data_IF_432252926998
#
_entry.id   IF_432252926998
#
_cell.length_a   1.000
_cell.length_b   1.000
_cell.length_c   1.000
_cell.angle_alpha   90.00
_cell.angle_beta   90.00
_cell.angle_gamma   90.00
#
_symmetry.space_group_name_H-M   'P 1'
#
loop_
_entity.id
_entity.type
_entity.pdbx_description
1 polymer ?
#
# COMPACT_ATOMS: atom_id res chain seq x y z
N UNK A 1 -16.12 -59.30 -9.81
CA UNK A 1 -16.48 -58.08 -10.40
C UNK A 1 -16.73 -57.36 -8.72
N UNK A 2 -15.77 -56.23 -8.71
CA UNK A 2 -16.18 -55.75 -6.78
C UNK A 2 -17.27 -55.00 -7.02
N UNK A 3 -17.31 -54.08 -5.76
CA UNK A 3 -18.47 -53.28 -5.89
C UNK A 3 -17.93 -51.90 -5.67
N UNK A 4 -18.02 -50.68 -6.20
CA UNK A 4 -17.92 -49.59 -5.86
C UNK A 4 -18.69 -48.62 -5.26
N UNK A 5 -18.34 -47.93 -4.50
CA UNK A 5 -18.90 -46.87 -3.27
C UNK A 5 -18.72 -46.08 -3.66
N UNK A 6 -19.39 -44.67 -3.86
CA UNK A 6 -19.33 -43.47 -4.20
C UNK A 6 -19.92 -42.94 -2.78
N UNK A 7 -19.10 -42.12 -2.58
CA UNK A 7 -20.57 -40.78 -1.43
C UNK A 7 -20.67 -39.57 -2.04
N UNK A 8 -22.08 -39.51 -1.79
CA UNK A 8 -22.47 -38.28 -2.20
C UNK A 8 -22.78 -37.49 -1.15
N UNK A 9 -22.98 -35.96 -0.90
CA UNK A 9 -22.66 -34.94 0.22
C UNK A 9 -23.87 -34.18 -0.28
N UNK A 10 -24.83 -33.89 0.62
CA UNK A 10 -25.62 -32.85 0.56
C UNK A 10 -25.89 -31.37 0.96
N UNK A 11 -23.80 -30.47 1.03
CA UNK A 11 -23.88 -29.85 2.05
C UNK A 11 -23.35 -30.02 3.23
N UNK A 12 -22.97 -30.93 3.47
CA UNK A 12 -22.15 -30.82 4.56
C UNK A 12 -20.78 -30.46 4.51
N UNK A 13 -20.05 -30.85 3.50
CA UNK A 13 -18.89 -30.87 3.37
C UNK A 13 -18.12 -31.67 3.66
N UNK A 14 -18.61 -32.93 4.23
CA UNK A 14 -17.78 -33.97 4.65
C UNK A 14 -16.42 -34.78 3.73
N UNK A 15 -16.80 -34.86 2.82
CA UNK A 15 -15.49 -35.41 2.01
C UNK A 15 -14.63 -34.49 1.89
N UNK A 16 -14.92 -32.43 1.71
CA UNK A 16 -14.15 -32.23 1.75
C UNK A 16 -13.19 -31.45 3.08
N UNK A 17 -13.97 -31.48 4.42
CA UNK A 17 -13.38 -32.11 5.38
C UNK A 17 -12.32 -32.81 5.65
N UNK A 18 -12.81 -33.98 5.15
CA UNK A 18 -11.94 -35.23 5.88
C UNK A 18 -10.36 -35.74 4.43
N UNK A 19 -10.34 -35.23 3.99
CA UNK A 19 -9.60 -35.27 3.32
C UNK A 19 -9.79 -35.97 1.88
N UNK A 20 -11.26 -36.52 1.51
CA UNK A 20 -11.55 -37.50 0.74
C UNK A 20 -11.71 -36.90 -1.46
N UNK A 21 -10.56 -37.19 -1.95
CA UNK A 21 -11.03 -37.19 -3.39
C UNK A 21 -11.24 -35.71 -4.09
N UNK A 22 -10.03 -34.60 -3.11
CA UNK A 22 -10.03 -33.57 -3.19
C UNK A 22 -9.10 -33.27 -4.31
N UNK A 23 -9.71 -31.85 -5.21
CA UNK A 23 -8.88 -31.06 -6.49
C UNK A 23 -7.73 -30.39 -5.71
N UNK A 24 -7.91 -29.89 -4.73
CA UNK A 24 -6.82 -28.84 -4.00
C UNK A 24 -6.51 -28.94 -2.42
N UNK A 25 -4.88 -28.75 -2.47
CA UNK A 25 -4.53 -29.12 -0.73
C UNK A 25 -4.17 -27.54 -0.28
N UNK A 26 -4.02 -27.70 0.91
CA UNK A 26 -3.55 -26.36 1.58
C UNK A 26 -5.40 -25.61 2.04
N UNK A 27 -4.91 -24.83 3.17
CA UNK A 27 -5.53 -23.76 3.87
C UNK A 27 -5.80 -22.40 3.70
N UNK A 28 -4.99 -21.65 2.83
CA UNK A 28 -4.58 -20.50 2.86
C UNK A 28 -4.14 -20.33 0.84
N UNK A 29 -4.24 -18.99 1.08
CA UNK A 29 -4.05 -18.74 -0.71
C UNK A 29 -2.83 -19.30 -0.76
N UNK A 30 -1.36 -19.21 0.04
CA UNK A 30 -0.25 -19.27 0.00
C UNK A 30 0.14 -21.06 -0.13
N UNK A 31 -0.83 -21.68 0.29
CA UNK A 31 -0.49 -23.30 0.65
C UNK A 31 -1.47 -23.78 -0.04
N UNK A 32 -2.59 -23.67 -0.81
CA UNK A 32 -3.34 -24.08 -2.09
C UNK A 32 -2.58 -24.00 -3.24
N UNK A 33 -2.31 -26.16 -3.42
CA UNK A 33 -1.74 -26.61 -4.50
C UNK A 33 -3.20 -27.52 -4.84
N UNK A 34 -2.32 -28.05 -5.87
CA UNK A 34 -3.31 -29.20 -6.70
C UNK A 34 -3.09 -30.57 -6.14
N UNK A 35 -3.85 -31.42 -5.81
CA UNK A 35 -3.47 -32.35 -4.66
C UNK A 35 -2.29 -33.18 -5.55
N UNK A 36 -1.56 -33.69 -4.14
CA UNK A 36 -0.21 -34.43 -5.19
C UNK A 36 -0.55 -35.82 -5.37
N UNK A 37 -2.03 -36.76 -5.12
CA UNK A 37 -2.13 -37.81 -6.25
C UNK A 37 -1.83 -37.47 -7.89
N UNK A 38 -2.92 -35.83 -7.74
CA UNK A 38 -2.76 -35.95 -9.11
C UNK A 38 -2.52 -35.20 -9.78
N UNK A 39 -1.12 -34.25 -8.94
CA UNK A 39 0.13 -33.47 -9.68
C UNK A 39 1.36 -34.72 -9.84
N UNK A 40 0.98 -36.04 -9.31
CA UNK A 40 1.70 -37.37 -9.58
C UNK A 40 1.46 -37.77 -11.01
N UNK A 41 -0.05 -38.40 -11.01
CA UNK A 41 -0.61 -38.94 -11.68
C UNK A 41 -1.67 -38.38 -12.39
N UNK A 42 -2.03 -37.56 -13.14
CA UNK A 42 -3.46 -36.93 -13.95
C UNK A 42 -3.93 -37.50 -14.27
N UNK A 43 -3.58 -39.16 -14.38
CA UNK A 43 -4.96 -40.86 -14.95
C UNK A 43 -5.45 -40.69 -13.62
N UNK A 44 -5.19 -40.27 -12.48
CA UNK A 44 -6.43 -40.80 -11.13
C UNK A 44 -7.34 -39.77 -11.10
N UNK A 45 -7.76 -38.46 -11.97
CA UNK A 45 -8.62 -37.84 -12.07
C UNK A 45 -9.90 -38.22 -12.77
N UNK A 46 -10.94 -38.08 -11.79
CA UNK A 46 -12.63 -38.11 -12.02
C UNK A 46 -12.97 -37.26 -12.03
N UNK A 47 -14.19 -37.73 -13.74
CA UNK A 47 -14.84 -37.07 -13.92
C UNK A 47 -16.46 -37.14 -13.51
N UNK A 48 -16.62 -38.22 -12.77
CA UNK A 48 -17.76 -38.60 -12.43
C UNK A 48 -18.32 -38.91 -11.28
N UNK A 49 -19.45 -39.00 -10.65
CA UNK A 49 -19.47 -38.99 -9.59
C UNK A 49 -19.55 -40.80 -9.14
N UNK A 50 -20.20 -41.56 -9.91
CA UNK A 50 -19.93 -43.15 -9.91
C UNK A 50 -19.40 -43.44 -11.34
N UNK A 51 -18.95 -44.14 -11.73
CA UNK A 51 -18.06 -45.44 -12.46
C UNK A 51 -18.66 -45.94 -13.88
N UNK A 52 -19.86 -44.95 -14.44
CA UNK A 52 -20.89 -45.50 -15.56
C UNK A 52 -20.53 -44.67 -16.51
N UNK A 53 -20.11 -45.19 -17.59
CA UNK A 53 -19.81 -45.05 -19.12
C UNK A 53 -20.94 -43.70 -19.33
N UNK A 54 -20.09 -42.38 -19.50
CA UNK A 54 -20.53 -41.35 -20.20
C UNK A 54 -20.71 -40.39 -18.86
N UNK A 55 -20.58 -40.97 -17.45
CA UNK A 55 -21.18 -39.71 -16.56
C UNK A 55 -19.30 -38.95 -16.70
N UNK A 56 -20.45 -37.50 -16.15
CA UNK A 56 -19.57 -36.47 -16.20
C UNK A 56 -20.21 -35.22 -15.17
N UNK A 57 -20.76 -35.70 -14.57
CA UNK A 57 -21.96 -35.15 -13.38
C UNK A 57 -20.82 -34.25 -12.43
N UNK A 58 -19.70 -34.84 -12.15
CA UNK A 58 -18.77 -34.12 -11.31
C UNK A 58 -17.95 -32.82 -11.86
N UNK A 59 -17.92 -33.09 -13.14
CA UNK A 59 -16.78 -32.07 -14.30
C UNK A 59 -17.62 -30.94 -14.48
N UNK A 60 -18.93 -31.42 -14.92
CA UNK A 60 -20.10 -30.82 -15.03
C UNK A 60 -20.43 -29.69 -13.70
N UNK A 61 -20.58 -30.20 -12.90
CA UNK A 61 -20.64 -29.30 -11.74
C UNK A 61 -19.29 -28.39 -11.14
N UNK A 62 -18.34 -29.38 -11.13
CA UNK A 62 -17.14 -27.95 -11.12
C UNK A 62 -16.77 -26.58 -12.05
N UNK A 63 -17.61 -26.85 -13.18
CA UNK A 63 -17.93 -25.81 -14.26
C UNK A 63 -19.25 -25.09 -13.39
N UNK A 64 -20.26 -25.46 -13.06
CA UNK A 64 -21.36 -24.68 -12.50
C UNK A 64 -20.77 -23.74 -11.59
N UNK A 65 -19.56 -24.57 -10.82
CA UNK A 65 -19.50 -24.01 -9.42
C UNK A 65 -18.93 -22.14 -9.74
N UNK A 66 -18.25 -22.08 -10.72
CA UNK A 66 -17.43 -20.66 -11.20
C UNK A 66 -18.99 -19.53 -10.74
N UNK A 67 -20.07 -19.92 -11.14
CA UNK A 67 -21.13 -19.25 -11.16
C UNK A 67 -21.65 -19.15 -10.11
N UNK A 68 -22.12 -20.20 -9.01
CA UNK A 68 -22.09 -20.56 -8.34
C UNK A 68 -22.40 -19.30 -6.66
N UNK A 69 -22.55 -19.12 -5.97
CA UNK A 69 -22.69 -17.98 -5.03
C UNK A 69 -22.06 -19.51 -3.98
N UNK A 70 -21.52 -18.66 -3.33
CA UNK A 70 -19.74 -19.49 -2.07
C UNK A 70 -20.35 -18.29 -1.26
N UNK A 71 -20.51 -18.77 -0.28
CA UNK A 71 -19.91 -18.48 1.54
C UNK A 71 -18.22 -18.05 1.43
N UNK A 72 -18.14 -16.31 1.54
CA UNK A 72 -17.28 -16.49 1.87
C UNK A 72 -16.59 -15.96 2.98
N UNK A 73 -15.73 -16.56 4.07
CA UNK A 73 -15.97 -16.19 5.33
C UNK A 73 -14.23 -15.08 5.66
N UNK A 74 -14.78 -13.97 6.26
CA UNK A 74 -13.72 -12.76 6.02
C UNK A 74 -13.02 -12.72 7.50
N UNK A 75 -11.93 -12.46 7.62
CA UNK A 75 -10.94 -12.49 8.94
C UNK A 75 -11.97 -11.53 10.02
N UNK A 76 -12.57 -10.37 9.72
CA UNK A 76 -13.54 -9.89 10.58
C UNK A 76 -14.65 -10.47 11.30
N UNK A 77 -14.63 -11.27 10.64
CA UNK A 77 -16.03 -12.53 11.45
C UNK A 77 -17.36 -12.11 10.34
N UNK A 78 -17.44 -11.13 9.75
CA UNK A 78 -18.09 -11.31 8.12
C UNK A 78 -18.27 -12.00 7.32
N UNK A 79 -19.09 -12.37 6.91
CA UNK A 79 -19.37 -13.09 5.59
C UNK A 79 -20.14 -12.55 4.19
N UNK A 80 -19.88 -13.47 3.20
CA UNK A 80 -20.17 -12.46 2.41
C UNK A 80 -20.92 -13.98 0.92
N UNK A 81 -21.51 -13.37 0.15
CA UNK A 81 -22.00 -14.85 -0.59
C UNK A 81 -22.30 -14.41 -2.19
N UNK A 82 -20.81 -14.73 -2.78
CA UNK A 82 -20.59 -14.18 -3.98
C UNK A 82 -20.10 -15.45 -4.31
N UNK A 83 -20.12 -15.34 -6.16
CA UNK A 83 -18.72 -15.90 -7.02
C UNK A 83 -17.62 -15.62 -6.56
N UNK A 84 -16.70 -17.17 -7.03
CA UNK A 84 -15.40 -16.42 -7.00
C UNK A 84 -14.96 -15.65 -7.73
N UNK A 85 -15.17 -15.58 -8.95
CA UNK A 85 -14.96 -14.78 -9.68
C UNK A 85 -15.26 -13.37 -8.89
N UNK A 86 -16.61 -12.88 -8.60
CA UNK A 86 -17.14 -11.43 -7.79
C UNK A 86 -16.47 -11.28 -6.55
N UNK A 87 -16.28 -12.21 -5.72
CA UNK A 87 -15.52 -12.24 -4.43
C UNK A 87 -13.88 -11.20 -4.75
N UNK A 88 -13.51 -12.17 -5.72
CA UNK A 88 -11.93 -11.66 -6.33
C UNK A 88 -12.01 -10.49 -6.81
N UNK A 89 -12.74 -9.68 -7.93
CA UNK A 89 -13.09 -8.40 -7.39
C UNK A 89 -13.93 -7.08 -6.58
N UNK A 90 -14.18 -8.03 -5.86
CA UNK A 90 -14.70 -7.38 -4.60
C UNK A 90 -12.87 -6.90 -4.00
N UNK A 91 -12.03 -8.33 -3.84
CA UNK A 91 -10.85 -7.77 -3.11
C UNK A 91 -10.29 -6.91 -3.83
N UNK A 92 -9.59 -6.82 -5.21
CA UNK A 92 -8.81 -5.64 -5.82
C UNK A 92 -9.72 -4.60 -6.15
N UNK A 93 -11.01 -4.55 -5.97
CA UNK A 93 -11.49 -3.17 -6.01
C UNK A 93 -11.73 -2.30 -4.50
N UNK A 94 -11.62 -3.28 -3.60
CA UNK A 94 -11.11 -2.62 -1.95
C UNK A 94 -9.90 -2.31 -1.81
N UNK A 95 -8.72 -2.63 -2.51
CA UNK A 95 -7.22 -2.59 -2.87
C UNK A 95 -7.23 -0.99 -3.38
N UNK A 96 -7.93 -1.20 -4.50
CA UNK A 96 -7.77 0.17 -5.99
C UNK A 96 -8.23 1.26 -5.08
N UNK A 97 -9.50 0.55 -4.02
CA UNK A 97 -9.92 2.01 -3.26
C UNK A 97 -8.95 2.73 -2.03
N UNK A 98 -8.32 1.81 -1.48
CA UNK A 98 -7.23 2.61 -0.69
C UNK A 98 -6.34 3.18 -0.93
N UNK A 99 -5.79 2.60 -2.04
CA UNK A 99 -4.50 3.11 -2.84
C UNK A 99 -5.05 4.47 -2.92
N UNK A 100 -6.03 4.82 -3.80
CA UNK A 100 -6.63 5.64 -4.31
C UNK A 100 -6.98 6.76 -2.97
N UNK A 101 -7.98 6.49 -1.94
CA UNK A 101 -7.72 7.01 -0.54
C UNK A 101 -6.29 7.54 -0.08
N UNK A 102 -5.32 6.89 0.17
CA UNK A 102 -4.04 7.13 0.81
C UNK A 102 -3.50 8.35 -0.30
N UNK A 103 -3.64 7.87 -1.98
CA UNK A 103 -2.70 9.04 -2.68
C UNK A 103 -3.85 10.13 -2.57
N UNK A 104 -4.80 10.09 -2.46
CA UNK A 104 -5.28 11.97 -2.04
C UNK A 104 -5.05 12.63 -0.71
N UNK A 105 -4.70 11.82 0.43
CA UNK A 105 -4.28 11.98 1.46
C UNK A 105 -3.05 12.17 1.15
N UNK A 106 -2.33 11.73 0.57
CA UNK A 106 -1.09 12.18 0.37
C UNK A 106 -0.75 13.27 -0.29
N UNK A 107 -1.50 13.66 -1.48
CA UNK A 107 -1.60 15.37 -2.45
C UNK A 107 -1.70 16.12 -1.21
N UNK A 108 -2.94 15.95 -0.50
CA UNK A 108 -2.95 16.95 0.41
C UNK A 108 -2.23 16.97 1.21
N UNK A 109 -1.69 15.87 2.33
CA UNK A 109 -0.76 16.15 2.95
C UNK A 109 0.40 17.48 2.45
N UNK A 110 0.57 16.85 1.14
CA UNK A 110 2.23 17.71 0.87
C UNK A 110 1.75 19.31 0.67
N UNK A 111 0.53 18.98 0.23
CA UNK A 111 -0.04 21.19 -0.23
C UNK A 111 -0.13 21.74 0.68
N UNK A 112 -0.26 21.07 2.21
CA UNK A 112 -0.64 21.00 3.39
C UNK A 112 1.28 21.64 3.93
N UNK A 113 1.49 20.57 3.73
CA UNK A 113 3.52 20.98 4.04
C UNK A 113 3.96 21.83 3.30
N UNK A 114 3.55 22.01 2.18
CA UNK A 114 3.77 23.25 0.96
C UNK A 114 3.62 24.39 1.67
N UNK A 115 2.65 24.62 2.08
CA UNK A 115 1.81 25.67 2.53
C UNK A 115 2.29 26.43 3.52
N UNK A 116 2.37 25.34 4.86
CA UNK A 116 3.25 25.58 6.29
C UNK A 116 4.83 26.13 5.90
N UNK A 117 5.41 25.48 4.92
CA UNK A 117 6.62 25.30 5.19
C UNK A 117 6.73 26.95 4.15
N UNK A 118 6.24 27.71 3.32
CA UNK A 118 6.09 28.75 2.53
C UNK A 118 6.22 29.78 3.94
N UNK A 119 5.01 29.73 4.89
CA UNK A 119 4.55 30.58 5.74
C UNK A 119 5.96 30.39 6.70
N UNK A 120 6.42 29.29 7.21
CA UNK A 120 7.60 29.29 7.69
C UNK A 120 8.95 29.79 7.69
N UNK A 121 9.25 30.27 6.14
CA UNK A 121 10.06 30.91 5.23
C UNK A 121 9.68 32.29 5.33
N UNK A 122 8.87 32.38 5.20
CA UNK A 122 7.80 33.83 5.19
C UNK A 122 8.15 34.54 6.27
N UNK A 123 8.59 34.07 7.71
CA UNK A 123 8.47 34.53 8.89
C UNK A 123 9.82 34.54 9.44
N UNK A 124 10.21 33.25 9.25
CA UNK A 124 11.55 32.77 9.71
C UNK A 124 12.70 32.89 8.80
N UNK A 125 12.57 33.12 7.42
CA UNK A 125 13.68 33.29 6.42
C UNK A 125 14.40 34.11 6.52
N UNK A 126 15.46 34.44 6.14
CA UNK A 126 15.89 35.88 6.18
C UNK A 126 16.11 35.96 4.57
N UNK A 127 16.20 37.25 4.08
CA UNK A 127 16.48 37.60 2.88
C UNK A 127 17.63 38.04 2.32
N UNK A 128 18.54 37.28 1.89
CA UNK A 128 20.23 37.35 1.94
C UNK A 128 20.38 38.64 1.12
N UNK A 129 19.28 39.51 0.78
CA UNK A 129 19.60 40.80 -0.28
C UNK A 129 19.43 41.85 0.55
N UNK A 130 18.30 41.92 1.85
CA UNK A 130 17.78 42.84 3.21
C UNK A 130 19.67 42.66 4.11
N UNK A 131 20.22 40.88 4.35
CA UNK A 131 21.10 41.22 5.27
C UNK A 131 22.11 41.90 4.48
N UNK A 132 22.71 41.70 3.18
CA UNK A 132 23.83 42.48 2.08
C UNK A 132 23.24 44.00 2.49
N UNK A 133 22.10 44.51 2.36
CA UNK A 133 21.73 45.83 2.51
C UNK A 133 22.03 46.52 3.89
N UNK A 134 21.70 45.89 4.94
CA UNK A 134 22.43 45.65 6.16
C UNK A 134 23.90 45.85 6.32
N UNK A 135 24.45 45.02 6.19
CA UNK A 135 25.88 44.76 5.93
C UNK A 135 26.80 45.69 5.37
N UNK A 136 26.29 45.99 3.97
CA UNK A 136 26.29 47.27 3.60
C UNK A 136 26.19 48.67 4.50
N UNK A 137 25.21 48.75 5.34
CA UNK A 137 24.87 50.10 5.86
C UNK A 137 25.83 50.05 7.09
N UNK A 138 25.81 48.96 7.64
CA UNK A 138 27.29 48.75 8.51
C UNK A 138 28.28 48.79 8.58
N UNK A 139 29.03 48.68 7.08
CA UNK A 139 30.43 48.81 6.20
C UNK A 139 30.15 50.09 6.37
N UNK A 140 29.45 50.77 5.75
CA UNK A 140 29.61 52.32 5.79
C UNK A 140 29.42 53.03 6.75
N UNK A 141 28.73 52.87 7.96
CA UNK A 141 28.65 53.36 9.16
C UNK A 141 30.12 53.14 10.04
N UNK A 142 30.60 51.98 9.76
CA UNK A 142 31.74 51.90 10.23
C UNK A 142 32.83 52.90 10.03
N UNK A 143 33.11 52.74 8.54
CA UNK A 143 33.76 53.81 7.57
C UNK A 143 33.86 54.70 7.82
N UNK A 144 32.32 55.66 8.22
CA UNK A 144 32.26 56.43 8.36
C UNK A 144 32.97 57.30 9.76
N UNK A 145 32.32 56.08 11.26
CA UNK A 145 32.61 56.12 12.20
C UNK A 145 34.76 56.62 12.36
N UNK A 146 35.13 55.83 11.75
CA UNK A 146 36.71 55.48 11.76
C UNK A 146 37.46 56.72 11.17
N UNK A 147 36.17 57.74 10.23
CA UNK A 147 37.22 58.75 9.70
C UNK A 147 36.92 59.85 10.66
N UNK A 148 35.68 59.74 11.69
CA UNK A 148 35.60 60.68 12.46
C UNK A 148 36.57 60.29 13.75
N UNK A 149 36.91 59.54 14.06
CA UNK A 149 37.92 58.87 15.10
C UNK A 149 39.10 59.54 14.45
N UNK A 150 39.40 59.23 13.44
CA UNK A 150 40.95 59.58 12.43
C UNK A 150 41.18 60.99 13.23
N UNK A 151 39.49 61.94 12.66
CA UNK A 151 39.76 63.66 12.39
C UNK A 151 39.91 63.81 14.20
N UNK A 152 39.83 63.34 14.86
CA UNK A 152 39.44 63.57 16.77
C UNK A 152 41.07 63.68 16.97
N UNK A 153 41.81 62.24 16.09
CA UNK A 153 42.77 61.81 16.41
C UNK A 153 44.05 63.13 15.84
N UNK A 154 43.91 63.81 14.82
CA UNK A 154 44.76 64.48 14.26
C UNK A 154 43.87 65.99 15.22
N UNK A 155 42.65 66.16 15.42
CA UNK A 155 42.49 67.31 16.25
C UNK A 155 43.47 67.25 17.28
N UNK A 156 43.60 66.07 18.17
CA UNK A 156 44.41 65.77 19.44
C UNK A 156 45.76 65.88 19.31
N UNK A 157 46.31 65.38 18.58
CA UNK A 157 47.67 65.66 17.62
C UNK A 157 47.77 67.09 17.55
N UNK A 158 47.15 68.19 16.90
CA UNK A 158 47.32 69.26 16.61
C UNK A 158 47.23 70.15 18.10
N UNK A 159 46.47 69.43 19.22
CA UNK A 159 46.61 70.62 20.03
C UNK A 159 47.70 70.27 20.93
N UNK A 160 48.11 68.77 20.87
CA UNK A 160 49.44 68.30 21.80
C UNK A 160 50.52 69.11 21.26
N UNK A 161 50.51 68.79 19.99
CA UNK A 161 52.04 69.50 19.55
C UNK A 161 52.24 70.85 19.29
N UNK A 162 51.16 71.87 19.39
CA UNK A 162 51.21 73.03 20.21
C UNK A 162 51.82 73.09 21.17
N UNK A 163 53.59 73.48 21.60
CA UNK A 163 54.19 73.36 22.59
C UNK A 163 55.62 74.23 22.01
#
# INVERSE_FOLDING_TARGET
KGYTIAIEDHGTNLPGVVGMSRFFDGNDGKTISVDFELLNDPGVLQGFSAPVSGNNSVANNMIQMQYDKLTFYRSNGTTSNESIEGFYRFITANVATDAQSTGQKNDTNAALFSTIFSEYQSISGVSLDEELVDLMRFQTAYSANSKVITTIDKLLETLLGIK
#
